data_IF_261088440178
#
_entry.id   IF_261088440178
#
_cell.length_a   1.000
_cell.length_b   1.000
_cell.length_c   1.000
_cell.angle_alpha   90.00
_cell.angle_beta   90.00
_cell.angle_gamma   90.00
#
_symmetry.space_group_name_H-M   'P 1'
#
loop_
_entity.id
_entity.type
_entity.pdbx_description
1 polymer ?
#
# COMPACT_ATOMS: atom_id res chain seq x y z
N UNK A 1 -10.27 6.26 -25.88
CA UNK A 1 -9.41 5.31 -24.97
C UNK A 1 -7.98 5.48 -25.21
N UNK A 2 -7.37 6.04 -24.31
CA UNK A 2 -6.04 5.67 -24.76
C UNK A 2 -5.51 4.45 -23.85
N UNK A 3 -4.61 3.47 -23.76
CA UNK A 3 -3.86 2.64 -23.08
C UNK A 3 -2.38 3.37 -22.70
N UNK A 4 -1.56 3.60 -21.53
CA UNK A 4 -0.84 3.60 -21.11
C UNK A 4 0.39 2.53 -21.42
N UNK A 5 1.33 2.22 -21.93
CA UNK A 5 1.94 0.93 -22.10
C UNK A 5 3.45 1.47 -21.03
N UNK A 6 3.81 0.96 -20.15
CA UNK A 6 4.40 1.06 -19.21
C UNK A 6 5.41 -0.03 -19.58
N UNK A 7 7.00 0.75 -19.60
CA UNK A 7 7.89 -0.79 -19.95
C UNK A 7 9.06 -0.89 -18.26
N UNK A 8 8.57 -1.68 -17.55
CA UNK A 8 9.68 -2.30 -16.27
C UNK A 8 10.70 -2.94 -16.64
N UNK A 9 11.68 -2.17 -16.32
CA UNK A 9 13.17 -3.10 -16.11
C UNK A 9 13.60 -3.02 -14.96
N UNK A 10 13.56 -3.36 -14.10
CA UNK A 10 14.31 -3.16 -12.65
C UNK A 10 13.94 -1.63 -11.63
N UNK A 11 12.67 -1.03 -12.16
CA UNK A 11 12.71 0.29 -11.68
C UNK A 11 11.00 0.23 -11.11
N UNK A 12 11.35 -0.39 -9.66
CA UNK A 12 9.91 -1.34 -9.36
C UNK A 12 9.27 0.60 -8.95
N UNK A 13 9.99 1.11 -8.56
CA UNK A 13 9.42 2.55 -7.57
C UNK A 13 9.53 3.48 -8.33
N UNK A 14 9.99 3.37 -9.46
CA UNK A 14 9.71 4.51 -10.48
C UNK A 14 7.97 4.51 -11.09
N UNK A 15 7.91 2.90 -11.34
CA UNK A 15 6.84 2.33 -11.94
C UNK A 15 5.65 3.32 -10.97
N UNK A 16 6.08 2.81 -9.72
CA UNK A 16 4.58 3.00 -8.64
C UNK A 16 4.45 4.74 -8.53
N UNK A 17 5.38 5.39 -8.52
CA UNK A 17 5.34 6.87 -8.93
C UNK A 17 4.35 7.38 -10.66
N UNK A 18 5.26 6.78 -11.08
CA UNK A 18 4.70 7.07 -12.75
C UNK A 18 3.00 6.85 -12.50
N UNK A 19 2.61 5.21 -11.69
CA UNK A 19 1.34 5.10 -11.87
C UNK A 19 0.57 6.34 -10.79
N UNK A 20 1.08 6.55 -9.94
CA UNK A 20 0.32 7.59 -8.73
C UNK A 20 0.49 8.44 -9.95
N UNK A 21 1.34 9.07 -10.66
CA UNK A 21 1.12 10.23 -11.11
C UNK A 21 -0.35 10.59 -12.68
N UNK A 22 0.02 9.58 -12.85
CA UNK A 22 -0.91 8.89 -14.53
C UNK A 22 -2.91 8.96 -13.34
N UNK A 23 -2.88 7.89 -12.31
CA UNK A 23 -3.94 8.29 -11.80
C UNK A 23 -4.27 9.94 -10.87
N UNK A 24 -3.78 10.22 -10.56
CA UNK A 24 -4.16 11.85 -10.10
C UNK A 24 -4.07 13.03 -11.41
N UNK A 25 -3.56 12.64 -11.89
CA UNK A 25 -3.49 13.75 -13.03
C UNK A 25 -4.29 13.22 -14.25
N UNK A 26 -4.41 12.05 -14.90
CA UNK A 26 -4.99 11.81 -16.02
C UNK A 26 -6.79 11.51 -15.61
N UNK A 27 -7.49 13.08 -16.03
CA UNK A 27 -8.75 13.18 -16.22
C UNK A 27 -9.68 12.49 -17.38
N UNK A 28 -8.91 11.59 -17.90
CA UNK A 28 -9.30 11.19 -19.15
C UNK A 28 -10.19 9.50 -19.36
N UNK A 29 -10.43 9.04 -19.75
CA UNK A 29 -10.77 7.12 -19.98
C UNK A 29 -9.40 6.85 -20.00
N UNK A 30 -9.03 6.16 -19.58
CA UNK A 30 -7.37 5.15 -20.00
C UNK A 30 -7.22 3.65 -19.30
N UNK A 31 -6.54 3.61 -20.01
CA UNK A 31 -5.91 1.80 -19.15
C UNK A 31 -4.80 1.77 -19.37
N UNK A 32 -4.31 0.90 -18.39
CA UNK A 32 -2.64 0.52 -18.76
C UNK A 32 -2.31 -0.33 -18.78
N UNK A 33 -0.96 -0.60 -19.05
CA UNK A 33 -0.30 -2.36 -19.62
C UNK A 33 0.94 -2.40 -19.27
N UNK A 34 1.10 -2.89 -18.57
CA UNK A 34 2.50 -3.47 -17.60
C UNK A 34 3.18 -4.28 -18.47
N UNK A 35 4.36 -3.79 -18.76
CA UNK A 35 5.71 -5.23 -19.20
C UNK A 35 6.22 -5.05 -18.61
N UNK A 36 6.69 -6.05 -17.15
CA UNK A 36 7.68 -6.88 -17.09
C UNK A 36 8.68 -7.49 -17.44
N UNK A 37 9.52 -6.51 -17.53
CA UNK A 37 10.95 -7.91 -18.46
C UNK A 37 12.17 -8.03 -17.38
N UNK A 38 12.09 -7.79 -15.91
CA UNK A 38 12.55 -8.17 -14.95
C UNK A 38 11.98 -9.76 -13.98
N UNK A 39 12.89 -10.37 -13.82
CA UNK A 39 12.41 -11.69 -13.27
C UNK A 39 12.09 -11.53 -11.22
N UNK A 40 12.91 -10.31 -11.17
CA UNK A 40 12.97 -10.26 -9.82
C UNK A 40 12.15 -9.03 -9.08
N UNK A 41 10.74 -8.92 -9.92
CA UNK A 41 10.36 -7.51 -9.42
C UNK A 41 8.98 -7.96 -8.56
N UNK A 42 9.01 -7.00 -7.87
CA UNK A 42 7.93 -7.56 -6.69
C UNK A 42 6.45 -6.84 -7.25
N UNK A 43 6.45 -5.95 -8.69
CA UNK A 43 5.43 -5.35 -9.00
C UNK A 43 4.37 -6.61 -9.48
N UNK A 44 4.78 -7.44 -9.64
CA UNK A 44 4.19 -8.88 -9.99
C UNK A 44 2.48 -8.85 -9.54
N UNK A 45 1.85 -7.83 -8.42
CA UNK A 45 0.01 -8.79 -8.32
C UNK A 45 -0.09 -7.57 -7.37
N UNK A 46 0.35 -6.04 -7.68
CA UNK A 46 -0.33 -5.44 -6.09
C UNK A 46 -1.01 -4.25 -7.04
N UNK A 47 -1.40 -4.10 -8.12
CA UNK A 47 -1.72 -3.17 -9.24
C UNK A 47 -2.89 -3.23 -9.73
N UNK A 48 -4.38 -3.04 -8.50
CA UNK A 48 -5.81 -3.52 -9.47
C UNK A 48 -5.94 -2.84 -10.76
N UNK A 49 -6.84 -3.41 -12.20
CA UNK A 49 -6.97 -2.66 -13.37
C UNK A 49 -6.11 -2.14 -14.05
N UNK A 50 -4.73 -3.09 -14.06
CA UNK A 50 -3.98 -3.14 -14.48
C UNK A 50 -3.34 -4.41 -15.31
N UNK A 51 -3.65 -4.39 -16.99
CA UNK A 51 -3.00 -5.44 -17.76
C UNK A 51 -1.43 -5.83 -17.78
N UNK A 52 -1.04 -7.19 -17.53
CA UNK A 52 0.53 -7.26 -17.32
C UNK A 52 0.41 -8.64 -18.42
N UNK A 53 2.05 -8.40 -18.99
CA UNK A 53 2.45 -9.05 -19.49
C UNK A 53 4.07 -9.30 -19.23
N UNK A 54 4.63 -10.61 -18.63
CA UNK A 54 6.03 -10.79 -18.95
C UNK A 54 6.62 -11.05 -20.35
N UNK A 55 8.33 -10.28 -20.43
CA UNK A 55 8.66 -10.74 -21.73
C UNK A 55 10.04 -9.97 -21.81
N UNK A 56 11.00 -10.25 -22.64
CA UNK A 56 12.00 -9.74 -22.04
C UNK A 56 12.19 -8.24 -22.67
N UNK A 57 13.04 -7.55 -21.88
CA UNK A 57 12.95 -5.63 -22.48
C UNK A 57 12.89 -5.44 -24.22
N UNK A 58 13.47 -6.57 -24.86
CA UNK A 58 13.96 -6.10 -26.07
C UNK A 58 12.69 -6.15 -26.91
N UNK A 59 12.16 -7.03 -26.47
CA UNK A 59 10.29 -6.88 -26.84
C UNK A 59 9.20 -6.51 -27.04
N UNK A 60 9.73 -5.68 -25.10
CA UNK A 60 8.31 -5.27 -24.60
C UNK A 60 7.40 -4.14 -26.02
N UNK A 61 8.10 -3.43 -26.33
CA UNK A 61 7.43 -2.28 -27.10
C UNK A 61 6.70 -2.50 -28.43
N UNK A 62 7.20 -4.31 -29.06
CA UNK A 62 6.92 -4.85 -30.26
C UNK A 62 5.45 -5.92 -29.32
N UNK A 63 5.44 -6.12 -28.24
CA UNK A 63 4.52 -6.86 -27.52
C UNK A 63 3.82 -5.64 -27.48
N UNK A 64 4.25 -4.64 -26.54
CA UNK A 64 2.45 -3.45 -26.29
C UNK A 64 2.29 -2.99 -27.31
N UNK A 65 2.57 -2.89 -29.39
CA UNK A 65 1.91 -2.97 -30.24
C UNK A 65 1.15 -4.08 -30.52
N UNK A 66 1.50 -4.99 -30.52
CA UNK A 66 0.78 -6.12 -31.31
C UNK A 66 -0.69 -6.50 -30.17
N UNK A 67 -0.46 -6.41 -28.49
CA UNK A 67 -1.50 -6.85 -27.44
C UNK A 67 -2.46 -5.37 -27.72
N UNK A 68 -2.12 -4.17 -27.92
CA UNK A 68 -3.16 -3.04 -27.67
C UNK A 68 -3.64 -2.61 -29.19
N UNK A 69 -5.29 -2.38 -28.56
CA UNK A 69 -5.71 -2.08 -30.10
C UNK A 69 -6.57 -0.51 -29.88
N UNK A 70 -6.06 -0.04 -28.60
CA UNK A 70 -6.40 1.13 -28.16
C UNK A 70 -5.20 2.47 -28.89
N UNK A 71 -5.41 4.01 -28.66
CA UNK A 71 -3.79 4.79 -28.66
C UNK A 71 -3.15 4.34 -27.75
N UNK A 72 -2.13 4.08 -28.41
CA UNK A 72 -1.10 3.40 -27.36
C UNK A 72 -0.15 4.86 -26.87
N UNK A 73 0.07 5.21 -25.48
CA UNK A 73 1.04 6.01 -24.79
C UNK A 73 1.98 5.27 -23.83
N UNK A 74 3.01 4.71 -24.49
CA UNK A 74 4.06 4.35 -24.23
C UNK A 74 5.03 5.41 -23.39
N UNK A 75 5.49 5.01 -22.08
CA UNK A 75 5.79 5.65 -21.16
C UNK A 75 7.03 4.85 -20.61
N UNK A 76 8.02 6.04 -20.29
CA UNK A 76 9.22 5.48 -19.25
C UNK A 76 9.09 5.52 -18.10
N UNK A 77 9.62 4.81 -17.24
CA UNK A 77 9.11 4.97 -15.31
C UNK A 77 9.66 5.96 -15.07
N UNK A 78 10.75 6.81 -15.74
CA UNK A 78 11.59 8.00 -15.14
C UNK A 78 10.49 9.14 -15.36
N UNK A 79 9.42 9.09 -15.72
CA UNK A 79 8.66 10.31 -16.13
C UNK A 79 7.98 10.17 -14.83
N UNK A 80 7.17 11.49 -14.30
CA UNK A 80 5.97 11.93 -13.91
C UNK A 80 4.60 12.68 -14.49
N UNK A 81 3.59 12.15 -14.78
CA UNK A 81 2.43 12.90 -15.34
C UNK A 81 2.17 14.15 -14.98
N UNK A 82 2.16 15.32 -14.73
CA UNK A 82 1.98 16.69 -14.12
C UNK A 82 0.28 16.87 -14.61
N UNK A 83 0.03 17.57 -13.68
CA UNK A 83 -1.66 18.46 -13.73
C UNK A 83 -1.93 18.89 -15.26
N UNK A 84 -2.90 18.96 -15.68
CA UNK A 84 -3.24 19.67 -16.65
C UNK A 84 -2.31 18.71 -17.97
N UNK A 85 -2.24 17.31 -18.25
CA UNK A 85 -1.63 16.48 -18.79
C UNK A 85 -2.70 16.07 -20.23
N UNK A 86 -2.84 16.14 -21.16
CA UNK A 86 -3.77 15.83 -22.48
C UNK A 86 -3.28 15.16 -23.26
N UNK A 87 -3.56 14.47 -23.60
CA UNK A 87 -3.25 13.74 -25.24
C UNK A 87 -4.58 12.95 -26.06
N UNK A 88 -5.73 13.27 -25.44
CA UNK A 88 -6.89 12.36 -25.88
C UNK A 88 -7.71 13.49 -27.23
N UNK A 89 -6.84 14.38 -27.50
CA UNK A 89 -7.18 15.20 -28.76
C UNK A 89 -6.21 15.08 -29.56
N UNK A 90 -5.44 14.26 -29.69
CA UNK A 90 -4.18 14.22 -30.41
C UNK A 90 -4.24 12.73 -31.29
N UNK A 91 -4.50 13.25 -32.76
CA UNK A 91 -4.72 12.21 -33.68
C UNK A 91 -3.32 11.73 -34.41
N UNK A 92 -2.52 12.32 -34.22
CA UNK A 92 -0.94 12.21 -35.00
C UNK A 92 -0.39 11.24 -33.80
N UNK A 93 1.11 10.85 -33.90
CA UNK A 93 2.04 9.94 -33.72
C UNK A 93 3.08 11.15 -33.09
N UNK A 94 3.49 11.40 -31.89
CA UNK A 94 4.44 12.02 -31.47
C UNK A 94 5.00 11.11 -30.41
N UNK A 95 6.44 12.02 -30.63
CA UNK A 95 7.50 11.91 -29.06
C UNK A 95 7.37 13.02 -28.01
N UNK A 96 7.32 12.85 -26.61
CA UNK A 96 7.12 13.59 -25.58
C UNK A 96 8.42 13.19 -24.42
N UNK A 97 8.81 13.94 -23.61
CA UNK A 97 10.35 13.38 -23.04
C UNK A 97 11.23 12.48 -23.76
N UNK A 98 11.84 11.71 -22.40
CA UNK A 98 12.45 11.09 -23.22
C UNK A 98 12.54 9.52 -23.36
N UNK A 99 12.61 8.88 -24.71
CA UNK A 99 11.80 7.94 -24.88
C UNK A 99 10.48 7.30 -24.66
N UNK A 100 9.49 8.72 -24.53
CA UNK A 100 8.07 8.70 -24.44
C UNK A 100 7.36 8.57 -25.61
N UNK A 101 6.22 7.66 -26.27
CA UNK A 101 5.82 7.81 -27.31
C UNK A 101 4.52 8.00 -27.52
N UNK A 102 3.26 8.78 -28.66
CA UNK A 102 2.43 8.38 -28.55
C UNK A 102 2.18 8.13 -29.11
N UNK A 103 1.07 6.92 -29.94
CA UNK A 103 0.80 5.91 -31.01
C UNK A 103 -0.84 6.16 -31.30
N UNK A 104 -1.28 7.05 -32.11
CA UNK A 104 -2.90 6.91 -32.20
C UNK A 104 -2.72 5.74 -33.60
N UNK A 105 -4.34 5.15 -33.07
CA UNK A 105 -4.42 3.79 -34.25
C UNK A 105 -4.88 4.21 -35.45
N UNK A 106 -3.60 4.30 -35.95
CA UNK A 106 -3.70 4.60 -37.52
C UNK A 106 -3.13 3.44 -38.06
N UNK A 107 -3.88 3.07 -39.75
CA UNK A 107 -3.41 1.99 -40.04
C UNK A 107 -2.38 1.46 -41.07
N UNK A 108 -1.85 3.13 -40.57
CA UNK A 108 0.01 3.11 -41.30
C UNK A 108 0.80 3.63 -40.59
N UNK A 109 1.68 2.69 -40.06
CA UNK A 109 3.29 3.47 -39.36
C UNK A 109 3.62 4.44 -40.02
N UNK A 110 3.66 6.14 -39.51
CA UNK A 110 4.48 7.02 -39.82
C UNK A 110 5.56 7.37 -39.07
N UNK A 111 6.67 7.25 -39.73
CA UNK A 111 8.31 8.12 -39.30
C UNK A 111 7.56 9.34 -38.15
N UNK A 112 8.00 8.81 -36.88
CA UNK A 112 7.74 10.25 -35.78
C UNK A 112 8.90 11.21 -35.95
N UNK A 113 8.15 11.93 -36.54
CA UNK A 113 9.23 13.58 -36.59
C UNK A 113 8.40 14.99 -35.98
N UNK A 114 7.58 14.85 -35.03
CA UNK A 114 6.74 15.80 -33.92
C UNK A 114 7.12 15.52 -32.37
N UNK A 115 7.99 16.64 -31.88
CA UNK A 115 8.14 16.43 -30.49
C UNK A 115 7.03 17.25 -29.84
N UNK A 116 6.20 17.09 -28.80
CA UNK A 116 5.73 17.95 -27.93
C UNK A 116 6.11 18.14 -26.71
N UNK A 117 5.67 18.94 -25.92
CA UNK A 117 6.21 19.88 -25.06
C UNK A 117 5.08 19.46 -24.16
N UNK A 118 5.06 18.34 -23.37
CA UNK A 118 3.91 17.95 -22.60
C UNK A 118 4.09 18.27 -21.17
N UNK A 119 2.96 18.62 -19.58
CA UNK A 119 3.39 18.58 -18.77
C UNK A 119 3.62 17.23 -17.91
N UNK A 120 5.07 17.28 -18.27
CA UNK A 120 5.88 15.87 -17.74
C UNK A 120 7.08 16.38 -16.73
N UNK A 121 7.51 15.64 -15.49
CA UNK A 121 8.89 16.01 -15.22
C UNK A 121 9.49 14.47 -15.56
N UNK A 122 10.79 14.42 -16.06
CA UNK A 122 11.81 13.69 -16.29
C UNK A 122 12.68 13.50 -15.20
N UNK A 123 13.00 12.58 -14.68
CA UNK A 123 14.20 12.22 -13.61
C UNK A 123 15.80 12.19 -14.65
N UNK A 124 16.78 12.80 -14.28
CA UNK A 124 17.96 12.98 -14.87
C UNK A 124 18.58 11.19 -14.82
N UNK A 125 18.73 10.99 -13.73
CA UNK A 125 19.26 9.26 -13.90
C UNK A 125 20.44 9.86 -12.77
N UNK A 126 21.19 11.05 -12.72
CA UNK A 126 22.17 10.96 -11.81
C UNK A 126 21.74 11.17 -10.13
N UNK A 127 20.33 12.11 -9.96
CA UNK A 127 20.25 12.42 -8.50
C UNK A 127 19.88 10.78 -7.79
N UNK A 128 19.72 11.39 -6.22
CA UNK A 128 18.98 10.17 -5.80
C UNK A 128 16.98 10.82 -6.16
N UNK A 129 16.68 9.27 -6.90
CA UNK A 129 15.42 9.64 -7.38
C UNK A 129 14.42 10.23 -5.99
N UNK A 130 14.46 9.55 -4.74
CA UNK A 130 13.67 10.33 -3.62
C UNK A 130 14.06 11.87 -3.57
N UNK A 131 14.97 12.31 -3.36
CA UNK A 131 15.66 13.90 -3.19
C UNK A 131 14.70 14.40 -4.55
N UNK A 132 15.08 13.61 -5.97
CA UNK A 132 14.40 14.25 -7.25
C UNK A 132 13.04 14.93 -6.75
N UNK A 133 12.27 13.29 -6.19
CA UNK A 133 10.74 13.24 -5.90
C UNK A 133 10.17 14.51 -5.24
N UNK A 134 11.30 14.33 -4.29
CA UNK A 134 11.08 15.99 -3.02
C UNK A 134 10.77 17.06 -3.65
N UNK A 135 12.24 17.58 -4.66
CA UNK A 135 12.10 18.35 -5.33
C UNK A 135 11.48 19.46 -5.98
N UNK A 136 11.14 18.49 -6.61
CA UNK A 136 9.34 18.84 -7.19
C UNK A 136 8.05 18.28 -7.08
N UNK A 137 7.90 17.79 -5.55
CA UNK A 137 6.91 18.06 -5.00
C UNK A 137 5.75 18.72 -4.97
N UNK A 138 6.02 19.87 -4.96
CA UNK A 138 5.12 21.10 -4.76
C UNK A 138 3.87 20.78 -5.61
N UNK A 139 3.76 20.55 -7.04
CA UNK A 139 3.14 19.92 -7.80
C UNK A 139 2.94 18.79 -7.19
N UNK A 140 3.17 18.27 -5.99
CA UNK A 140 2.85 16.62 -5.97
C UNK A 140 1.77 16.50 -4.71
N UNK A 141 1.66 17.96 -3.83
CA UNK A 141 0.93 17.55 -3.14
C UNK A 141 -0.25 16.99 -2.60
N UNK A 142 -0.34 16.14 -2.52
CA UNK A 142 -1.52 15.17 -2.71
C UNK A 142 -2.71 16.38 -1.50
N UNK A 143 -3.86 16.42 -2.03
CA UNK A 143 -5.00 16.97 -0.78
C UNK A 143 -4.88 15.61 -0.12
N UNK A 144 -4.14 15.45 0.07
CA UNK A 144 -4.29 13.89 0.98
C UNK A 144 -3.33 13.92 2.08
N UNK A 145 -3.05 13.09 3.32
CA UNK A 145 -1.96 13.79 3.44
C UNK A 145 -0.68 12.23 2.97
N UNK A 146 0.36 12.48 2.88
CA UNK A 146 1.30 11.34 2.63
C UNK A 146 1.14 9.77 2.99
N UNK A 147 0.23 9.62 4.36
CA UNK A 147 0.60 8.48 4.81
C UNK A 147 -0.42 8.55 5.74
N UNK A 148 -1.57 7.76 6.76
CA UNK A 148 -2.26 7.57 7.75
C UNK A 148 -1.52 6.50 8.43
N UNK A 149 -1.71 7.59 9.68
CA UNK A 149 -1.14 6.08 10.98
C UNK A 149 -2.59 5.73 11.44
N UNK A 150 -2.80 4.71 11.85
CA UNK A 150 -4.19 4.35 11.93
C UNK A 150 -4.26 3.24 13.35
N UNK A 151 -4.74 3.42 14.02
CA UNK A 151 -4.74 2.82 15.59
C UNK A 151 -6.37 1.97 16.12
N UNK A 152 -6.85 1.63 16.44
CA UNK A 152 -7.87 1.14 17.16
C UNK A 152 -7.36 0.60 18.63
N UNK A 153 -8.52 0.94 19.39
CA UNK A 153 -8.62 0.51 21.33
C UNK A 153 -10.14 -0.32 21.41
N UNK A 154 -10.54 -0.69 22.46
CA UNK A 154 -11.65 -1.22 22.73
C UNK A 154 -12.10 -0.85 24.09
N UNK A 155 -13.74 -0.82 24.81
CA UNK A 155 -13.94 -0.19 25.86
C UNK A 155 -13.34 -0.25 27.10
N UNK A 156 -12.75 -1.49 27.33
CA UNK A 156 -11.95 -1.38 28.65
C UNK A 156 -10.20 -1.05 28.38
N UNK A 157 -10.01 -0.72 27.24
CA UNK A 157 -8.21 -0.07 27.27
C UNK A 157 -8.85 1.52 26.74
N UNK A 158 -9.48 1.64 26.02
CA UNK A 158 -9.73 3.77 26.00
C UNK A 158 -9.79 4.07 27.36
N UNK A 159 -9.70 3.93 28.31
CA UNK A 159 -9.47 4.89 29.72
C UNK A 159 -8.04 4.31 30.24
N UNK A 160 -7.28 3.68 29.62
CA UNK A 160 -5.83 3.91 30.16
C UNK A 160 -4.84 4.38 29.67
N UNK A 161 -3.96 4.83 30.47
CA UNK A 161 -3.07 5.76 30.02
C UNK A 161 -1.85 5.33 28.89
N UNK A 162 -1.49 3.95 29.44
CA UNK A 162 -1.07 3.48 27.83
C UNK A 162 -1.88 3.73 26.38
N UNK A 163 -3.10 3.53 26.59
CA UNK A 163 -3.18 4.12 24.86
C UNK A 163 -3.11 5.65 24.83
N UNK A 164 -3.30 6.73 26.27
CA UNK A 164 -3.31 8.22 25.83
C UNK A 164 -1.47 8.35 25.27
N UNK A 165 -1.04 7.71 26.41
CA UNK A 165 0.85 7.60 26.00
C UNK A 165 1.12 7.26 24.59
N UNK A 166 0.60 6.02 24.04
CA UNK A 166 0.61 6.06 22.40
C UNK A 166 0.37 6.68 21.67
N UNK A 167 -1.35 7.28 22.43
CA UNK A 167 -1.60 8.78 20.95
C UNK A 167 -0.51 9.75 20.81
N UNK A 168 0.09 9.88 21.73
CA UNK A 168 0.63 11.49 22.20
C UNK A 168 2.03 11.10 21.32
N UNK A 169 2.72 9.98 21.87
CA UNK A 169 3.75 9.47 20.87
C UNK A 169 3.28 9.70 19.23
N UNK A 170 2.03 9.29 18.40
CA UNK A 170 1.85 8.90 17.45
C UNK A 170 1.50 10.68 16.78
N UNK A 171 0.88 11.54 17.79
CA UNK A 171 1.02 13.45 17.38
C UNK A 171 2.42 14.09 17.42
N UNK A 172 3.12 13.30 18.31
CA UNK A 172 4.46 14.27 18.36
C UNK A 172 5.24 13.82 17.34
N UNK A 173 5.27 12.78 16.58
CA UNK A 173 6.64 12.65 15.60
C UNK A 173 7.10 13.70 15.00
N UNK A 174 8.18 13.58 15.04
CA UNK A 174 9.18 14.63 14.32
C UNK A 174 8.98 14.48 12.65
N UNK A 175 8.26 14.85 11.84
CA UNK A 175 8.23 14.17 10.64
C UNK A 175 7.88 15.36 9.58
N UNK A 176 8.77 15.12 8.81
CA UNK A 176 8.73 15.93 7.52
C UNK A 176 7.57 16.04 6.35
N UNK A 177 6.95 14.49 6.73
CA UNK A 177 5.85 14.27 5.72
C UNK A 177 4.36 14.27 6.39
N UNK A 178 3.51 15.05 5.72
CA UNK A 178 1.84 14.67 6.80
C UNK A 178 1.18 13.48 6.67
N UNK A 179 0.69 13.56 7.93
CA UNK A 179 0.28 12.92 8.00
C UNK A 179 -0.94 12.83 8.93
N UNK A 180 -2.02 11.76 9.02
CA UNK A 180 -3.28 11.90 10.03
C UNK A 180 -2.92 10.73 11.04
N UNK A 181 -3.44 11.04 12.36
CA UNK A 181 -3.85 10.11 13.04
C UNK A 181 -5.32 9.41 12.66
N UNK A 182 -5.68 8.58 12.41
CA UNK A 182 -7.13 7.48 12.32
C UNK A 182 -7.08 6.76 13.65
N UNK A 183 -8.27 6.97 14.82
CA UNK A 183 -8.51 6.16 15.66
C UNK A 183 -9.91 5.81 14.92
N UNK A 184 -10.03 3.95 14.98
CA UNK A 184 -10.54 3.31 14.51
C UNK A 184 -11.75 2.59 15.60
N UNK A 185 -13.07 2.74 15.77
CA UNK A 185 -13.89 2.53 17.19
C UNK A 185 -15.05 2.20 16.37
N UNK A 186 -15.48 0.85 17.04
CA UNK A 186 -16.78 -0.02 16.55
C UNK A 186 -18.03 0.84 17.22
N UNK A 187 -19.20 1.28 16.39
CA UNK A 187 -20.55 1.60 16.75
C UNK A 187 -20.84 0.41 17.92
N UNK A 188 -20.87 -0.97 17.66
CA UNK A 188 -21.26 -1.41 17.97
C UNK A 188 -21.15 -1.67 19.94
N UNK A 189 -19.74 -1.55 20.01
CA UNK A 189 -18.66 -1.10 21.47
C UNK A 189 -19.41 0.08 22.06
N UNK A 190 -18.96 1.23 21.25
CA UNK A 190 -18.89 2.77 21.90
C UNK A 190 -20.81 3.33 21.48
N UNK A 191 -21.71 2.69 21.11
CA UNK A 191 -22.55 3.37 20.55
C UNK A 191 -22.40 5.12 19.50
N UNK A 192 -21.77 5.40 19.16
CA UNK A 192 -21.07 6.83 18.98
C UNK A 192 -20.78 7.67 20.04
N UNK A 193 -20.18 7.36 20.93
CA UNK A 193 -20.10 8.05 22.10
C UNK A 193 -18.44 8.07 22.53
N UNK A 194 -17.73 8.92 22.45
CA UNK A 194 -16.21 8.82 23.30
C UNK A 194 -16.40 9.30 24.70
N UNK A 195 -15.67 8.09 25.51
CA UNK A 195 -15.45 8.97 26.63
C UNK A 195 -14.67 10.03 26.89
N UNK A 196 -15.09 10.89 28.21
CA UNK A 196 -14.27 12.56 27.93
C UNK A 196 -13.42 12.91 27.76
N UNK A 197 -12.27 12.19 28.40
CA UNK A 197 -10.88 12.24 27.88
C UNK A 197 -10.40 12.14 26.64
N UNK A 198 -10.94 10.86 25.64
CA UNK A 198 -10.87 10.78 24.52
C UNK A 198 -11.26 11.60 23.50
N UNK A 199 -12.77 12.42 23.83
CA UNK A 199 -13.21 13.50 23.57
C UNK A 199 -12.07 14.80 23.35
N UNK A 200 -11.51 15.22 24.57
CA UNK A 200 -10.73 16.17 24.90
C UNK A 200 -9.58 15.85 24.27
N UNK A 201 -9.18 14.71 24.17
CA UNK A 201 -7.88 14.57 23.46
C UNK A 201 -7.95 15.15 21.70
N UNK A 202 -9.34 14.47 20.77
CA UNK A 202 -9.73 14.34 19.93
C UNK A 202 -9.56 16.10 18.98
N UNK A 203 -10.04 16.86 20.08
CA UNK A 203 -10.98 18.10 19.88
C UNK A 203 -9.28 18.83 20.03
N UNK A 204 -8.21 18.69 21.35
CA UNK A 204 -7.20 18.70 21.28
C UNK A 204 -5.95 18.94 19.97
N UNK A 205 -6.10 18.04 19.65
CA UNK A 205 -5.71 17.65 18.21
C UNK A 205 -6.15 17.63 16.93
N UNK A 206 -7.31 18.27 16.75
CA UNK A 206 -8.21 18.17 15.79
C UNK A 206 -8.02 18.44 14.02
N UNK A 207 -6.41 19.06 14.03
CA UNK A 207 -6.01 19.17 12.92
C UNK A 207 -5.13 18.21 12.21
N UNK A 208 -4.98 16.94 13.14
CA UNK A 208 -4.10 15.87 12.86
C UNK A 208 -4.72 14.53 13.15
N UNK A 209 -5.67 14.53 14.15
CA UNK A 209 -6.76 13.02 14.73
C UNK A 209 -8.22 13.41 14.29
N UNK A 210 -8.33 11.95 13.86
CA UNK A 210 -9.85 11.63 13.18
C UNK A 210 -10.55 10.56 13.70
N UNK A 211 -11.43 10.03 14.46
CA UNK A 211 -12.53 9.10 14.72
C UNK A 211 -12.99 8.64 13.77
N UNK A 212 -12.51 7.26 12.94
CA UNK A 212 -12.91 6.46 12.17
C UNK A 212 -14.18 5.82 12.53
N UNK A 213 -15.63 6.17 12.78
CA UNK A 213 -16.64 4.86 13.21
C UNK A 213 -16.98 3.85 12.03
N UNK A 214 -16.59 2.39 12.60
CA UNK A 214 -17.26 1.58 11.81
C UNK A 214 -18.29 0.87 12.45
N UNK A 215 -18.87 0.12 11.86
CA UNK A 215 -20.78 -0.25 12.13
C UNK A 215 -20.03 -1.67 13.25
N UNK A 216 -19.79 -2.35 12.93
CA UNK A 216 -19.33 -4.22 13.19
C UNK A 216 -17.53 -3.80 14.51
N UNK A 217 -17.92 -4.18 15.48
CA UNK A 217 -16.56 -4.86 15.65
C UNK A 217 -15.92 -5.96 15.23
N UNK A 218 -14.64 -5.42 14.24
CA UNK A 218 -13.72 -6.39 13.90
C UNK A 218 -12.83 -6.55 14.76
N UNK A 219 -12.66 -6.25 16.08
CA UNK A 219 -11.60 -6.57 16.36
C UNK A 219 -10.42 -5.51 16.31
N UNK A 220 -9.08 -5.97 16.43
CA UNK A 220 -7.34 -5.81 16.32
C UNK A 220 -7.71 -5.14 14.29
N UNK A 221 -8.52 -6.03 13.52
CA UNK A 221 -8.21 -6.06 11.68
C UNK A 221 -9.20 -4.85 11.74
N UNK A 222 -10.17 -3.65 12.60
CA UNK A 222 -10.39 -2.81 12.19
C UNK A 222 -9.48 -1.54 12.26
N UNK A 223 -8.18 -1.77 12.55
CA UNK A 223 -7.21 -0.48 12.42
C UNK A 223 -7.13 -0.39 10.94
N UNK A 224 -7.08 -1.46 10.27
CA UNK A 224 -6.16 -1.66 8.88
C UNK A 224 -7.42 -1.49 7.79
N UNK A 225 -8.58 -2.32 7.90
CA UNK A 225 -9.27 -2.67 6.90
C UNK A 225 -10.53 -1.31 6.10
N UNK A 226 -10.99 -0.48 7.65
CA UNK A 226 -12.04 0.70 7.18
C UNK A 226 -11.11 1.33 6.77
N UNK A 227 -9.70 1.62 7.18
CA UNK A 227 -8.61 2.94 6.83
C UNK A 227 -8.60 2.55 5.25
N UNK A 228 -8.39 1.72 5.11
CA UNK A 228 -7.80 1.51 3.14
C UNK A 228 -9.09 1.57 2.40
N UNK A 229 -10.39 1.65 2.70
CA UNK A 229 -11.49 1.67 2.56
C UNK A 229 -11.63 3.45 2.14
N UNK A 230 -11.24 3.85 3.27
CA UNK A 230 -11.31 5.33 3.25
C UNK A 230 -10.10 6.15 2.24
N UNK A 231 -8.96 5.52 2.16
CA UNK A 231 -7.58 5.78 2.16
C UNK A 231 -7.35 5.15 0.83
N UNK A 232 -7.72 4.72 -0.08
CA UNK A 232 -7.49 3.69 -0.77
C UNK A 232 -6.17 3.64 -1.58
N UNK A 233 -5.82 4.47 -2.02
CA UNK A 233 -4.35 4.64 -2.45
C UNK A 233 -3.03 5.55 -1.64
N UNK A 234 -3.31 5.51 -0.39
CA UNK A 234 -2.59 5.59 0.79
C UNK A 234 -1.62 4.58 1.36
N UNK A 235 -0.48 4.66 1.75
CA UNK A 235 0.46 4.17 2.46
C UNK A 235 -0.63 4.09 4.16
N UNK A 236 -0.70 3.18 4.62
CA UNK A 236 -1.37 2.97 6.02
C UNK A 236 -0.10 2.45 7.03
N UNK A 237 0.01 3.05 8.15
CA UNK A 237 0.73 2.45 9.41
C UNK A 237 -0.30 2.34 10.52
N UNK A 238 -0.20 1.21 10.71
CA UNK A 238 -0.83 0.69 11.55
C UNK A 238 0.13 0.23 13.51
N UNK A 239 -0.55 0.65 14.27
CA UNK A 239 -0.33 0.28 15.51
C UNK A 239 -0.88 -0.16 16.42
N UNK A 240 -0.69 -0.66 17.57
CA UNK A 240 -1.47 -1.35 18.82
C UNK A 240 -1.80 0.03 19.76
N UNK A 241 -2.84 0.11 20.54
CA UNK A 241 -3.04 1.37 21.63
C UNK A 241 -2.06 1.29 22.76
N UNK A 242 -1.73 0.53 23.00
CA UNK A 242 -0.06 0.09 24.05
C UNK A 242 1.18 0.21 23.14
N UNK A 243 1.42 0.69 21.86
CA UNK A 243 3.01 1.06 20.93
C UNK A 243 3.30 2.38 21.39
N UNK A 244 4.37 2.41 21.80
CA UNK A 244 5.11 3.76 22.18
C UNK A 244 6.01 4.01 20.78
N UNK A 245 5.97 5.12 19.82
CA UNK A 245 7.44 5.36 19.32
C UNK A 245 8.19 6.72 19.61
N UNK A 246 9.29 5.92 19.12
CA UNK A 246 10.51 7.32 19.25
C UNK A 246 10.18 8.33 18.47
N UNK A 247 11.08 9.58 18.86
CA UNK A 247 10.17 10.75 17.94
C UNK A 247 10.26 11.09 16.54
N UNK A 248 11.18 9.69 15.92
CA UNK A 248 11.47 10.08 14.01
C UNK A 248 10.62 8.62 13.55
N UNK A 249 9.96 8.24 14.52
CA UNK A 249 10.07 6.45 13.62
C UNK A 249 8.68 6.08 12.56
N UNK A 250 7.99 7.30 12.61
CA UNK A 250 6.95 7.65 11.21
C UNK A 250 7.53 8.22 10.21
N UNK A 251 8.98 8.84 10.20
CA UNK A 251 9.85 9.18 9.19
C UNK A 251 10.76 8.40 8.49
N UNK A 252 11.08 7.22 9.43
CA UNK A 252 11.96 6.24 9.04
C UNK A 252 11.23 5.26 8.24
N UNK A 253 10.07 5.29 8.69
CA UNK A 253 8.74 4.02 8.32
C UNK A 253 8.60 4.81 6.36
N UNK A 254 8.13 5.92 6.88
CA UNK A 254 7.73 6.29 5.17
C UNK A 254 8.99 6.57 4.31
N UNK A 255 9.90 6.70 4.87
CA UNK A 255 11.20 7.11 4.01
C UNK A 255 11.09 5.49 3.14
N UNK A 256 11.58 4.29 4.40
CA UNK A 256 11.17 2.83 3.73
C UNK A 256 10.41 2.78 2.96
N UNK A 257 9.41 3.16 2.67
CA UNK A 257 7.96 2.81 2.09
C UNK A 257 8.40 3.58 0.62
N UNK A 258 8.85 4.95 0.99
CA UNK A 258 9.32 5.31 -0.44
C UNK A 258 10.45 4.95 -1.40
N UNK A 259 11.23 3.86 -0.32
CA UNK A 259 12.51 3.90 -1.25
C UNK A 259 11.99 1.92 -1.93
N UNK A 260 10.88 1.53 -1.11
CA UNK A 260 10.24 0.16 -1.76
C UNK A 260 8.99 0.29 -1.38
N UNK A 261 7.65 0.93 -2.11
CA UNK A 261 6.44 1.31 -1.93
C UNK A 261 5.89 -0.05 -2.32
N UNK A 262 6.36 -1.27 -2.34
CA UNK A 262 5.45 -2.90 -2.81
C UNK A 262 5.54 -3.70 -1.87
N UNK A 263 6.26 -3.33 -0.60
CA UNK A 263 6.86 -4.03 0.37
C UNK A 263 5.46 -4.15 1.69
N UNK A 264 5.34 -4.52 2.33
CA UNK A 264 4.58 -4.36 3.47
C UNK A 264 6.15 -4.32 4.35
N UNK A 265 6.21 -3.03 5.51
CA UNK A 265 7.44 -3.47 6.65
C UNK A 265 6.93 -2.90 7.67
N UNK A 266 7.95 -4.27 8.75
CA UNK A 266 7.45 -3.55 9.87
C UNK A 266 8.46 -3.82 10.81
N UNK A 267 8.64 -3.66 12.36
CA UNK A 267 9.28 -3.87 13.43
C UNK A 267 9.78 -5.11 13.69
N UNK A 268 8.88 -6.01 13.62
CA UNK A 268 9.29 -7.30 14.02
C UNK A 268 8.70 -8.44 12.69
N UNK A 269 8.99 -9.44 12.52
CA UNK A 269 8.94 -10.72 11.52
C UNK A 269 9.24 -11.80 11.90
N UNK A 270 7.94 -12.25 11.57
CA UNK A 270 8.58 -14.11 11.83
C UNK A 270 7.35 -14.68 11.30
N UNK A 271 7.60 -16.17 10.65
CA UNK A 271 7.31 -17.02 9.93
C UNK A 271 5.95 -17.34 10.47
N UNK A 272 4.84 -17.42 9.79
CA UNK A 272 3.52 -18.32 10.19
C UNK A 272 3.54 -19.40 10.29
N UNK A 273 3.87 -20.21 11.51
CA UNK A 273 3.82 -21.48 11.92
C UNK A 273 2.50 -22.14 11.28
N UNK A 274 2.84 -23.73 10.68
CA UNK A 274 1.74 -24.19 10.09
C UNK A 274 1.59 -24.27 8.37
N UNK A 275 2.48 -23.68 8.20
CA UNK A 275 2.50 -23.40 6.80
C UNK A 275 3.45 -23.88 5.33
N UNK A 276 4.74 -24.74 6.30
CA UNK A 276 5.46 -25.40 6.25
C UNK A 276 5.75 -26.14 4.70
N UNK A 277 4.33 -26.14 4.05
CA UNK A 277 4.59 -27.06 3.17
C UNK A 277 4.32 -26.58 1.29
N UNK A 278 4.62 -24.95 1.54
CA UNK A 278 5.09 -24.62 0.36
C UNK A 278 6.78 -23.76 0.83
N UNK A 279 7.11 -23.97 -0.24
CA UNK A 279 8.65 -23.28 -0.61
C UNK A 279 8.50 -21.65 -0.06
N UNK A 280 7.24 -21.30 -0.10
CA UNK A 280 7.06 -19.82 -0.06
C UNK A 280 6.75 -19.45 1.54
N UNK A 281 7.30 -19.15 2.21
CA UNK A 281 7.51 -18.76 3.79
C UNK A 281 6.52 -17.35 4.16
N UNK A 282 5.39 -18.12 4.29
CA UNK A 282 4.46 -17.53 4.91
C UNK A 282 5.08 -16.32 6.17
N UNK A 283 5.08 -15.09 6.11
CA UNK A 283 5.41 -14.28 7.42
C UNK A 283 4.74 -13.45 7.61
N UNK A 284 4.23 -13.40 8.97
CA UNK A 284 3.57 -12.22 9.54
C UNK A 284 4.57 -10.85 10.15
N UNK A 285 3.82 -9.93 9.95
CA UNK A 285 4.28 -8.81 10.95
C UNK A 285 3.84 -8.25 11.70
N UNK A 286 4.42 -7.66 12.76
CA UNK A 286 3.96 -7.17 14.22
C UNK A 286 4.41 -5.70 14.29
N UNK A 287 3.92 -5.18 15.41
CA UNK A 287 4.05 -3.77 16.17
C UNK A 287 4.24 -2.97 14.70
N UNK A 288 5.27 -1.66 15.11
CA UNK A 288 4.71 -0.54 13.87
C UNK A 288 4.69 -1.38 12.71
N UNK A 289 3.72 -1.20 11.98
CA UNK A 289 4.12 -1.23 10.48
C UNK A 289 3.40 -0.49 9.12
N UNK A 290 4.11 -0.47 8.38
CA UNK A 290 3.68 -0.14 7.03
C UNK A 290 3.16 -0.58 5.62
N UNK A 291 1.96 -0.59 5.69
CA UNK A 291 1.32 -0.73 4.75
C UNK A 291 0.67 -0.33 2.93
N UNK A 292 1.53 -0.67 2.03
CA UNK A 292 1.40 0.03 0.65
C UNK A 292 0.09 -0.21 0.43
N UNK A 293 -0.67 0.75 -0.74
CA UNK A 293 -1.98 0.23 -1.10
C UNK A 293 -2.31 -0.49 -1.62
N UNK A 294 -3.46 -1.52 -1.88
CA UNK A 294 -3.56 -2.99 -2.72
C UNK A 294 -2.45 -3.78 -2.47
N UNK A 295 -1.63 -3.86 -1.05
CA UNK A 295 -0.92 -5.07 -0.94
C UNK A 295 -1.70 -6.04 -0.16
N UNK A 296 -3.06 -5.96 -0.35
CA UNK A 296 -3.83 -7.17 0.44
C UNK A 296 -4.66 -8.04 -0.52
N UNK A 297 -4.66 -9.12 -0.52
CA UNK A 297 -5.73 -9.94 -0.87
C UNK A 297 -7.26 -9.90 0.10
N UNK A 298 -8.28 -9.85 -0.91
CA UNK A 298 -9.28 -9.46 -0.25
C UNK A 298 -10.01 -10.92 -0.29
N UNK A 299 -9.88 -11.70 1.15
CA UNK A 299 -10.88 -12.77 2.04
C UNK A 299 -12.09 -12.06 2.22
N UNK A 300 -13.08 -12.85 2.60
CA UNK A 300 -14.45 -12.85 3.30
C UNK A 300 -14.16 -12.26 4.62
N UNK A 301 -14.86 -11.56 5.17
CA UNK A 301 -14.73 -10.99 6.90
C UNK A 301 -14.59 -12.82 7.43
N UNK A 302 -15.99 -13.21 7.11
CA UNK A 302 -16.03 -14.56 7.96
C UNK A 302 -15.68 -15.42 8.22
N UNK A 303 -13.56 -15.58 7.12
CA UNK A 303 -12.78 -16.43 7.51
C UNK A 303 -11.71 -15.61 8.24
N UNK A 304 -12.08 -14.48 8.51
CA UNK A 304 -11.04 -14.07 9.45
C UNK A 304 -11.67 -14.50 10.92
N UNK A 305 -12.74 -14.17 10.82
CA UNK A 305 -13.87 -14.83 12.38
C UNK A 305 -13.38 -16.50 12.07
N UNK A 306 -13.81 -17.35 11.13
CA UNK A 306 -13.75 -18.78 11.08
C UNK A 306 -12.54 -19.37 11.53
N UNK A 307 -11.22 -18.79 10.82
CA UNK A 307 -9.82 -19.35 10.80
C UNK A 307 -9.13 -18.87 11.44
N UNK A 308 -9.22 -17.66 12.16
CA UNK A 308 -8.25 -16.54 12.58
C UNK A 308 -9.08 -16.00 14.02
N UNK A 309 -10.02 -16.98 14.45
CA UNK A 309 -10.66 -16.30 16.01
C UNK A 309 -11.28 -15.03 15.76
N UNK A 310 -11.27 -14.28 15.06
CA UNK A 310 -11.30 -12.75 15.22
C UNK A 310 -10.26 -12.00 15.90
N UNK A 311 -8.93 -12.36 15.89
CA UNK A 311 -8.25 -11.77 17.06
C UNK A 311 -6.49 -11.67 16.37
N UNK A 312 -6.32 -12.75 15.93
CA UNK A 312 -5.01 -12.66 14.69
C UNK A 312 -4.54 -12.36 13.43
N UNK A 313 -5.31 -10.96 13.67
CA UNK A 313 -5.06 -9.80 12.43
C UNK A 313 -3.65 -10.32 11.90
N UNK A 314 -2.62 -9.91 12.33
CA UNK A 314 -1.23 -10.48 11.89
C UNK A 314 -0.82 -11.47 11.10
N UNK A 315 -1.45 -12.21 11.39
CA UNK A 315 -1.66 -14.08 10.66
C UNK A 315 -2.74 -13.86 9.57
N UNK A 316 -3.67 -13.37 9.69
CA UNK A 316 -4.31 -12.99 8.49
C UNK A 316 -4.25 -11.80 7.46
N UNK A 317 -3.51 -11.15 7.86
CA UNK A 317 -2.92 -10.07 7.05
C UNK A 317 -2.07 -10.74 6.46
N UNK A 318 -0.62 -11.51 7.03
CA UNK A 318 0.30 -12.49 6.56
C UNK A 318 -0.28 -13.06 5.26
N UNK A 319 -1.45 -13.89 5.17
CA UNK A 319 -2.04 -14.91 4.71
C UNK A 319 -2.38 -13.70 3.09
N UNK A 320 -3.22 -12.56 3.44
CA UNK A 320 -3.49 -11.60 2.37
C UNK A 320 -2.43 -11.55 1.74
N UNK A 321 -1.27 -10.93 2.37
CA UNK A 321 0.19 -10.46 1.67
C UNK A 321 0.24 -11.85 0.72
N UNK A 322 0.23 -13.04 1.17
CA UNK A 322 0.59 -14.34 0.64
C UNK A 322 0.14 -14.41 -0.75
N UNK A 323 -1.19 -14.28 -0.68
CA UNK A 323 -1.91 -14.45 -2.13
C UNK A 323 -2.02 -13.43 -2.74
N UNK A 324 -1.53 -12.20 -2.16
CA UNK A 324 -1.43 -11.27 -3.07
C UNK A 324 -0.01 -10.98 -3.72
N UNK A 325 0.69 -11.84 -2.82
CA UNK A 325 2.22 -12.11 -3.34
C UNK A 325 3.26 -10.75 -3.15
N UNK A 326 2.74 -9.73 -1.16
CA UNK A 326 3.18 -9.14 -1.56
C UNK A 326 3.87 -9.30 -0.64
N UNK A 327 5.70 -8.32 -0.73
CA UNK A 327 6.90 -9.04 -0.39
C UNK A 327 6.41 -8.09 1.18
N UNK A 328 6.85 -9.30 2.37
CA UNK A 328 6.99 -8.76 4.08
C UNK A 328 8.39 -8.92 4.43
N UNK A 329 8.69 -7.73 4.74
CA UNK A 329 10.62 -7.08 4.84
C UNK A 329 10.47 -6.77 6.70
N UNK A 330 11.30 -6.44 7.54
CA UNK A 330 11.62 -6.42 8.56
C UNK A 330 12.25 -4.77 8.13
N UNK A 331 11.96 -3.55 8.77
CA UNK A 331 12.56 -2.46 9.11
C UNK A 331 14.12 -2.92 10.24
N UNK A 332 15.04 -2.34 10.56
CA UNK A 332 15.76 -2.40 11.51
C UNK A 332 16.16 -1.30 12.04
N UNK A 333 16.19 -0.41 13.18
CA UNK A 333 16.12 0.55 13.88
C UNK A 333 14.53 1.21 13.87
N UNK A 334 13.80 0.87 13.81
CA UNK A 334 12.20 1.07 14.51
C UNK A 334 12.43 0.22 15.70
N UNK A 335 12.08 0.61 17.34
CA UNK A 335 11.64 -0.08 18.29
C UNK A 335 10.08 0.65 18.88
N UNK A 336 9.44 -0.15 18.77
CA UNK A 336 8.62 0.31 19.49
C UNK A 336 8.48 -0.44 20.83
N UNK A 337 8.27 0.76 21.69
CA UNK A 337 8.26 0.27 23.06
C UNK A 337 7.36 -0.24 23.55
N UNK A 338 6.24 -1.45 23.89
CA UNK A 338 4.99 -1.91 24.74
C UNK A 338 5.10 -1.48 26.31
N UNK A 339 4.38 -0.51 26.22
CA UNK A 339 4.13 -0.54 27.48
C UNK A 339 3.44 -1.48 28.42
N UNK A 340 3.99 -2.25 29.09
CA UNK A 340 3.33 -4.11 29.75
C UNK A 340 2.57 -4.11 30.64
N UNK A 341 2.30 -2.58 31.17
CA UNK A 341 1.08 -2.17 32.39
C UNK A 341 -0.34 -2.74 32.14
N UNK A 342 -0.63 -3.35 30.94
CA UNK A 342 -2.17 -3.65 31.19
C UNK A 342 -2.47 -5.23 30.93
N UNK A 343 -2.98 -5.29 32.30
CA UNK A 343 -3.17 -6.73 32.79
C UNK A 343 -4.51 -7.34 31.40
N UNK A 344 -4.71 -6.36 30.73
CA UNK A 344 -5.76 -7.36 29.80
C UNK A 344 -5.14 -7.12 28.75
N UNK A 345 -5.18 -8.66 28.04
CA UNK A 345 -4.33 -8.93 26.51
C UNK A 345 -5.69 -9.74 26.12
N UNK A 346 -6.18 -9.17 25.16
CA UNK A 346 -6.80 -10.50 24.30
C UNK A 346 -6.44 -11.41 24.01
N UNK A 347 -5.28 -11.99 23.52
CA UNK A 347 -4.50 -13.40 23.49
C UNK A 347 -4.83 -14.31 24.68
N UNK A 348 -4.91 -13.58 26.21
CA UNK A 348 -5.25 -14.69 27.10
C UNK A 348 -6.78 -15.47 26.86
N UNK A 349 -8.00 -14.72 26.37
CA UNK A 349 -9.12 -15.43 25.90
C UNK A 349 -9.15 -16.70 25.22
N UNK A 350 -7.63 -16.68 24.56
CA UNK A 350 -7.72 -17.72 23.58
C UNK A 350 -6.44 -18.85 23.49
N UNK A 351 -5.95 -18.92 24.79
CA UNK A 351 -4.65 -19.49 24.73
C UNK A 351 -4.95 -20.81 24.37
N UNK A 352 -6.07 -21.56 24.28
CA UNK A 352 -5.95 -22.70 23.98
C UNK A 352 -6.56 -23.51 22.66
N UNK A 353 -6.05 -22.42 21.91
CA UNK A 353 -6.50 -22.99 20.16
C UNK A 353 -4.82 -23.23 19.60
N UNK A 354 -5.43 -24.22 18.76
CA UNK A 354 -4.79 -24.94 18.06
C UNK A 354 -4.76 -24.15 16.26
N UNK A 355 -3.50 -23.25 16.99
CA UNK A 355 -3.43 -22.00 15.59
C UNK A 355 -3.09 -22.96 13.86
N UNK A 356 -2.11 -23.89 14.13
CA UNK A 356 -1.40 -24.91 13.19
C UNK A 356 -2.87 -24.92 12.25
N UNK A 357 -3.17 -25.92 13.08
CA UNK A 357 -4.46 -26.64 12.38
C UNK A 357 -5.69 -25.51 11.35
N UNK A 358 -5.77 -24.62 12.30
CA UNK A 358 -6.43 -23.47 11.45
C UNK A 358 -6.10 -22.59 10.50
N UNK A 359 -4.66 -22.44 10.27
CA UNK A 359 -3.96 -21.69 8.84
C UNK A 359 -4.14 -22.98 8.30
N UNK A 360 -3.42 -24.38 8.37
CA UNK A 360 -3.68 -25.39 7.39
C UNK A 360 -4.89 -26.04 7.16
N UNK A 361 -6.10 -25.41 7.66
CA UNK A 361 -7.59 -25.51 7.39
C UNK A 361 -7.76 -24.46 5.94
N UNK A 362 -7.50 -23.22 6.67
CA UNK A 362 -7.77 -21.86 5.69
C UNK A 362 -7.16 -22.09 4.22
N UNK A 363 -5.72 -22.56 3.77
CA UNK A 363 -5.09 -22.85 3.02
C UNK A 363 -5.43 -23.75 1.88
N UNK A 364 -5.83 -25.16 2.87
CA UNK A 364 -6.71 -25.83 2.23
C UNK A 364 -8.22 -25.13 1.39
N UNK A 365 -8.95 -24.97 2.23
CA UNK A 365 -10.10 -23.88 1.60
C UNK A 365 -9.83 -23.18 0.56
N UNK A 366 -8.84 -22.46 0.41
CA UNK A 366 -8.42 -21.26 -0.71
C UNK A 366 -7.52 -21.91 -1.56
N UNK A 367 -7.07 -23.30 -1.43
CA UNK A 367 -5.35 -23.90 -2.34
C UNK A 367 -6.07 -23.23 -3.96
N UNK A 368 -7.40 -22.95 -4.76
CA UNK A 368 -7.31 -23.03 -6.09
C UNK A 368 -7.33 -21.13 -5.86
N UNK A 369 -7.40 -20.01 -4.74
CA UNK A 369 -7.03 -19.00 -5.08
C UNK A 369 -5.67 -18.60 -5.05
N UNK A 370 -4.64 -19.91 -4.57
CA UNK A 370 -3.54 -19.29 -4.65
C UNK A 370 -2.58 -18.97 -5.80
N UNK A 371 -1.83 -17.69 -6.00
CA UNK A 371 -1.19 -17.60 -7.11
C UNK A 371 -0.55 -18.78 -7.70
N UNK A 372 -0.68 -18.95 -8.97
CA UNK A 372 0.11 -20.00 -9.72
C UNK A 372 1.85 -20.60 -9.58
N UNK A 373 2.06 -19.65 -9.46
CA UNK A 373 3.90 -19.12 -9.05
C UNK A 373 4.08 -20.04 -7.71
N UNK A 374 2.93 -19.86 -6.94
CA UNK A 374 3.59 -20.60 -5.23
C UNK A 374 3.10 -21.87 -5.60
N UNK A 375 2.36 -22.45 -6.69
CA UNK A 375 2.46 -23.81 -6.67
C UNK A 375 3.09 -24.67 -7.23
N UNK A 376 4.23 -24.24 -7.74
CA UNK A 376 5.04 -25.17 -9.31
C UNK A 376 6.99 -24.74 -8.72
N UNK A 377 7.11 -24.49 -7.59
CA UNK A 377 8.32 -24.33 -7.09
C UNK A 377 8.98 -25.72 -6.41
#
# INVERSE_FOLDING_TARGET
MINFGIVDNENAQQVYYLLKSIKKNCKFDYTITLMECSKNNPIKNVIDGVKKYTCKYEDANKILREKITENLCILNPNILIKKDFRIEDVSEPFIFGENCYFLPRTDEFKEYKKTLDLPVEIWDGESNYIDWLYKHEHDWKFYYEDFIVSMTTWHKRIHDNATYEALESFVNQKCDYNYKVMIVLAEEEFGKELPVKMKDFVESHKDKVEILWTYKDTRPLKKLDPTIEKYPECPIVTLDDDDILDENDLQKLYIQHMEDPWSVYGSMIDNCYGIEHFDYVCKWVANCRIWPPHCLYNFPLSDFYEYFGGILDDNFNAVRCLYKMTPVKEIKNIQSHKKNDSEIKLTYEYADTDWPNLYSNFIMQHLEELPPDLLYE
#
